data_IF_963083247526
#
_entry.id   IF_963083247526
#
_cell.length_a   1.000
_cell.length_b   1.000
_cell.length_c   1.000
_cell.angle_alpha   90.00
_cell.angle_beta   90.00
_cell.angle_gamma   90.00
#
_symmetry.space_group_name_H-M   'P 1'
#
loop_
_entity.id
_entity.type
_entity.pdbx_description
1 polymer ?
#
# COMPACT_ATOMS: atom_id res chain seq x y z
N UNK A 1 -57.21 18.18 -3.79
CA UNK A 1 -56.19 18.53 -5.36
C UNK A 1 -55.15 19.73 -4.36
N UNK A 2 -54.07 19.43 -5.12
CA UNK A 2 -52.68 20.03 -4.61
C UNK A 2 -51.49 19.25 -3.66
N UNK A 3 -50.46 18.83 -4.23
CA UNK A 3 -49.12 18.75 -3.87
C UNK A 3 -48.90 19.54 -2.94
N UNK A 4 -47.98 19.51 -1.75
CA UNK A 4 -46.60 19.99 -2.43
C UNK A 4 -45.43 19.42 -1.36
N UNK A 5 -44.79 18.07 -1.51
CA UNK A 5 -43.60 17.86 -0.92
C UNK A 5 -43.04 19.16 0.13
N UNK A 6 -42.15 18.53 1.76
CA UNK A 6 -40.59 19.48 1.87
C UNK A 6 -40.10 18.70 2.57
N UNK A 7 -39.57 17.92 2.43
CA UNK A 7 -38.35 16.95 2.77
C UNK A 7 -36.87 17.90 3.69
N UNK A 8 -36.74 17.40 4.71
CA UNK A 8 -35.81 18.06 6.10
C UNK A 8 -34.73 16.92 5.77
N UNK A 9 -33.64 17.14 5.49
CA UNK A 9 -32.43 16.51 5.61
C UNK A 9 -31.34 16.55 6.20
N UNK A 10 -31.23 16.41 7.84
CA UNK A 10 -30.75 16.97 9.04
C UNK A 10 -28.92 16.26 8.39
N UNK A 11 -28.29 17.15 7.88
CA UNK A 11 -27.05 16.86 7.81
C UNK A 11 -26.13 17.44 9.63
N UNK A 12 -25.82 16.39 10.05
CA UNK A 12 -25.05 16.76 11.59
C UNK A 12 -23.70 15.85 11.58
N UNK A 13 -22.65 16.79 11.06
CA UNK A 13 -21.19 16.63 11.30
C UNK A 13 -21.00 16.19 13.03
N UNK A 14 -19.93 15.33 13.71
CA UNK A 14 -19.27 15.08 14.82
C UNK A 14 -18.31 14.28 14.08
N UNK A 15 -17.30 14.68 14.21
CA UNK A 15 -15.87 14.18 14.35
C UNK A 15 -14.27 15.30 14.18
N UNK A 16 -14.96 16.04 15.25
CA UNK A 16 -13.56 17.23 15.42
C UNK A 16 -12.25 16.24 15.65
N UNK A 17 -11.28 16.37 15.06
CA UNK A 17 -10.03 15.89 15.25
C UNK A 17 -9.10 15.80 14.16
N UNK A 18 -8.94 16.30 13.39
CA UNK A 18 -7.35 15.86 12.22
C UNK A 18 -7.70 17.37 11.05
N UNK A 19 -7.64 18.59 11.73
CA UNK A 19 -7.36 19.52 11.07
C UNK A 19 -6.31 21.04 11.56
N UNK A 20 -5.28 20.28 11.32
CA UNK A 20 -4.55 21.18 11.37
C UNK A 20 -2.90 20.92 11.22
N UNK A 21 -2.46 20.51 9.83
CA UNK A 21 -1.75 20.02 9.02
C UNK A 21 -1.70 19.69 7.51
N UNK A 22 -2.25 20.50 7.06
CA UNK A 22 -2.57 20.17 5.46
C UNK A 22 -3.09 21.73 5.26
N UNK A 23 -2.71 22.79 4.95
CA UNK A 23 -2.54 24.28 3.77
C UNK A 23 -0.75 24.01 3.11
N UNK A 24 -0.38 23.42 2.59
CA UNK A 24 0.28 24.09 1.55
C UNK A 24 -0.32 24.54 0.73
N UNK A 25 0.12 26.12 0.35
CA UNK A 25 -0.41 26.85 -0.59
C UNK A 25 0.37 26.27 -2.40
N UNK A 26 -0.63 26.00 -2.62
CA UNK A 26 -0.30 25.84 -4.36
C UNK A 26 1.17 26.57 -4.72
N UNK A 27 2.52 26.28 -4.45
CA UNK A 27 3.55 26.61 -5.58
C UNK A 27 3.90 25.25 -6.70
N UNK A 28 3.48 25.90 -7.86
CA UNK A 28 3.30 25.30 -8.99
C UNK A 28 5.16 25.32 -9.13
N UNK A 29 5.61 24.07 -8.24
CA UNK A 29 7.24 23.51 -8.77
C UNK A 29 6.59 23.31 -10.49
N UNK A 30 7.58 23.52 -11.10
CA UNK A 30 7.45 22.75 -12.66
C UNK A 30 7.86 21.50 -12.25
N UNK A 31 7.15 20.24 -12.94
CA UNK A 31 7.27 18.90 -12.41
C UNK A 31 8.60 17.80 -13.04
N UNK A 32 9.48 17.29 -12.78
CA UNK A 32 10.51 17.27 -13.06
C UNK A 32 10.30 16.30 -14.43
N UNK A 33 10.38 16.35 -15.53
CA UNK A 33 10.86 15.61 -16.66
C UNK A 33 11.33 14.24 -15.82
N UNK A 34 10.34 13.08 -15.49
CA UNK A 34 11.14 12.36 -15.94
C UNK A 34 11.39 11.11 -17.10
N UNK A 35 12.35 10.83 -17.22
CA UNK A 35 13.15 10.35 -18.27
C UNK A 35 12.56 8.14 -18.36
N UNK A 36 11.78 7.99 -19.41
CA UNK A 36 11.21 6.95 -19.30
C UNK A 36 11.91 5.74 -18.41
N UNK A 37 11.27 5.00 -17.85
CA UNK A 37 11.85 3.41 -17.27
C UNK A 37 11.43 2.29 -18.54
N UNK A 38 12.35 2.55 -19.13
CA UNK A 38 13.28 1.29 -20.15
C UNK A 38 14.46 0.50 -20.13
N UNK A 39 14.40 0.14 -18.13
CA UNK A 39 15.68 -0.40 -17.96
C UNK A 39 15.39 -0.62 -16.79
N UNK A 40 15.88 -2.36 -16.65
CA UNK A 40 15.99 -2.83 -15.31
C UNK A 40 17.74 -2.11 -15.12
N UNK A 41 17.22 -0.91 -14.29
CA UNK A 41 18.02 0.18 -14.04
C UNK A 41 19.03 0.13 -13.00
N UNK A 42 20.05 -0.65 -13.50
CA UNK A 42 21.50 -0.02 -12.34
C UNK A 42 21.57 1.49 -11.82
N UNK A 43 21.53 1.73 -10.12
CA UNK A 43 21.91 2.53 -9.71
C UNK A 43 22.08 4.12 -10.16
N UNK A 44 20.17 4.08 -9.92
CA UNK A 44 20.13 5.80 -10.18
C UNK A 44 18.59 6.01 -9.53
N UNK A 45 18.89 6.81 -8.36
CA UNK A 45 18.14 6.67 -6.75
C UNK A 45 16.56 7.37 -7.34
N UNK A 46 15.39 6.66 -7.14
CA UNK A 46 13.94 6.98 -7.77
C UNK A 46 13.90 8.05 -6.31
N UNK A 47 13.16 8.96 -7.09
CA UNK A 47 12.78 10.04 -6.17
C UNK A 47 11.36 10.05 -6.02
N UNK A 48 10.16 9.36 -5.05
CA UNK A 48 8.76 9.46 -5.03
C UNK A 48 8.37 10.17 -3.45
N UNK A 49 7.36 10.45 -3.58
CA UNK A 49 6.78 11.41 -2.15
C UNK A 49 5.88 9.64 -0.91
N UNK A 50 6.08 10.38 0.29
CA UNK A 50 5.99 9.08 1.63
C UNK A 50 5.03 8.54 2.47
N UNK A 51 3.79 8.46 2.16
CA UNK A 51 2.76 9.21 3.41
C UNK A 51 1.08 9.21 3.42
N UNK A 52 1.02 7.57 2.72
CA UNK A 52 -0.71 7.37 3.21
C UNK A 52 0.35 5.98 3.23
N UNK A 53 -0.01 5.60 4.38
CA UNK A 53 -0.23 4.09 5.24
C UNK A 53 -0.74 2.92 4.40
N UNK A 54 -2.15 3.36 4.86
CA UNK A 54 -3.18 2.91 4.01
C UNK A 54 -4.11 4.76 3.69
N UNK A 55 -4.94 4.38 2.18
CA UNK A 55 -5.20 5.99 1.96
C UNK A 55 -6.11 5.97 2.87
N UNK A 56 -6.28 7.26 3.58
CA UNK A 56 -7.30 7.37 4.09
C UNK A 56 -8.83 7.18 3.48
N UNK A 57 -8.92 7.90 2.47
CA UNK A 57 -9.79 7.34 1.59
C UNK A 57 -10.38 5.96 1.55
N UNK A 58 -9.47 4.82 1.56
CA UNK A 58 -9.78 3.36 1.81
C UNK A 58 -9.22 2.94 3.45
N UNK A 59 -9.72 3.80 4.36
CA UNK A 59 -9.90 2.81 5.60
C UNK A 59 -10.74 2.06 6.00
N UNK A 60 -11.77 1.97 5.00
CA UNK A 60 -13.35 1.48 5.63
C UNK A 60 -12.90 -0.20 4.76
N UNK A 61 -12.22 -0.38 3.33
CA UNK A 61 -12.00 -1.74 2.55
C UNK A 61 -10.30 -1.77 2.45
N UNK A 62 -9.47 -1.30 2.87
CA UNK A 62 -8.38 -1.57 2.61
C UNK A 62 -7.52 -3.35 2.80
N UNK A 63 -8.57 -4.22 3.68
CA UNK A 63 -8.40 -5.48 3.88
C UNK A 63 -9.63 -6.58 4.17
N UNK A 64 -9.76 -7.64 3.32
CA UNK A 64 -11.01 -8.18 3.41
C UNK A 64 -11.04 -10.13 2.76
N UNK A 65 -11.89 -10.36 3.15
CA UNK A 65 -11.79 -12.05 2.94
C UNK A 65 -12.54 -12.11 1.36
N UNK A 66 -11.38 -13.64 1.03
CA UNK A 66 -12.51 -13.75 -0.22
C UNK A 66 -13.59 -14.62 -0.51
N UNK A 67 -13.27 -15.39 0.80
CA UNK A 67 -14.39 -16.47 1.20
C UNK A 67 -15.84 -15.98 1.75
N UNK A 68 -16.01 -14.41 2.06
CA UNK A 68 -17.17 -13.79 2.25
C UNK A 68 -17.29 -13.83 4.11
N UNK A 69 -16.16 -14.22 4.59
CA UNK A 69 -15.95 -14.11 6.38
C UNK A 69 -16.11 -12.40 6.31
N UNK A 70 -15.97 -12.30 8.04
CA UNK A 70 -15.60 -11.21 8.16
C UNK A 70 -14.24 -10.95 8.94
N UNK A 71 -13.82 -10.01 8.20
CA UNK A 71 -12.29 -9.59 8.59
C UNK A 71 -12.24 -8.12 9.09
N UNK A 72 -11.38 -8.25 10.24
CA UNK A 72 -11.43 -7.13 11.34
C UNK A 72 -10.03 -6.86 11.08
N UNK A 73 -9.52 -5.29 10.44
CA UNK A 73 -8.49 -4.66 10.60
C UNK A 73 -8.13 -4.16 11.67
N UNK A 74 -6.99 -3.53 11.44
CA UNK A 74 -5.61 -3.11 12.58
C UNK A 74 -6.86 -1.46 12.91
N UNK A 75 -7.84 -0.98 12.29
CA UNK A 75 -8.23 -0.16 12.26
C UNK A 75 -9.71 -0.40 13.84
N UNK A 76 -9.50 -1.63 13.43
CA UNK A 76 -11.12 -2.14 14.18
C UNK A 76 -12.64 -2.22 13.50
N UNK A 77 -12.34 -1.83 12.09
CA UNK A 77 -13.34 -2.37 11.01
C UNK A 77 -13.65 -3.48 10.84
N UNK A 78 -14.88 -3.86 10.62
CA UNK A 78 -15.11 -4.85 10.18
C UNK A 78 -15.51 -5.19 8.85
N UNK A 79 -14.70 -6.22 7.71
CA UNK A 79 -15.44 -5.86 5.92
C UNK A 79 -15.83 -7.29 5.96
N UNK A 80 -16.95 -7.44 4.86
CA UNK A 80 -17.15 -8.25 4.68
C UNK A 80 -17.20 -8.40 3.62
N UNK A 81 -16.86 -9.17 2.61
CA UNK A 81 -17.05 -8.91 0.75
C UNK A 81 -18.52 -9.91 0.79
N UNK A 82 -19.21 -9.43 0.14
CA UNK A 82 -20.65 -10.05 0.16
C UNK A 82 -21.38 -10.38 -1.58
N UNK A 83 -20.97 -9.67 -2.32
CA UNK A 83 -21.06 -10.01 -3.79
C UNK A 83 -19.82 -9.53 -5.02
N UNK A 84 -19.60 -10.20 -5.79
CA UNK A 84 -18.81 -9.79 -7.05
C UNK A 84 -19.25 -9.89 -8.18
N UNK A 85 -19.35 -8.91 -9.30
CA UNK A 85 -20.38 -8.67 -10.24
C UNK A 85 -19.10 -7.87 -11.25
N UNK A 86 -19.08 -8.60 -12.87
CA UNK A 86 -18.90 -7.77 -13.81
C UNK A 86 -19.41 -7.95 -14.75
N UNK A 87 -19.28 -6.44 -15.26
CA UNK A 87 -20.07 -5.77 -16.36
C UNK A 87 -20.20 -7.07 -17.70
N UNK A 88 -18.80 -6.83 -17.89
CA UNK A 88 -18.15 -7.20 -19.49
C UNK A 88 -17.19 -8.53 -19.52
N UNK A 89 -17.88 -9.65 -18.61
CA UNK A 89 -18.26 -10.87 -18.73
C UNK A 89 -17.76 -11.52 -20.00
N UNK A 90 -17.36 -12.56 -20.67
CA UNK A 90 -17.10 -13.69 -21.78
C UNK A 90 -18.90 -13.91 -21.94
N UNK A 91 -19.44 -13.86 -21.09
CA UNK A 91 -21.06 -14.33 -20.99
C UNK A 91 -21.93 -13.31 -20.67
N UNK A 92 -21.69 -12.15 -20.52
CA UNK A 92 -23.26 -10.78 -20.16
C UNK A 92 -22.48 -10.31 -18.95
N UNK A 93 -22.65 -9.90 -18.73
CA UNK A 93 -23.39 -9.14 -16.45
C UNK A 93 -23.27 -10.51 -15.99
N UNK A 94 -22.68 -11.22 -15.04
CA UNK A 94 -22.46 -11.84 -14.20
C UNK A 94 -22.59 -11.36 -12.74
N UNK A 95 -23.26 -11.53 -11.70
CA UNK A 95 -23.14 -11.40 -10.44
C UNK A 95 -23.11 -12.89 -9.36
N UNK A 96 -22.46 -12.53 -8.62
CA UNK A 96 -22.60 -13.55 -7.87
C UNK A 96 -22.61 -13.37 -6.25
N UNK A 97 -23.32 -13.70 -5.11
CA UNK A 97 -22.95 -13.75 -4.18
C UNK A 97 -21.89 -15.19 -3.45
N UNK A 98 -20.79 -13.87 -2.40
CA UNK A 98 -19.92 -14.68 -1.80
C UNK A 98 -20.31 -15.88 -0.67
N UNK A 99 -19.37 -16.73 -0.82
CA UNK A 99 -20.00 -18.03 0.05
C UNK A 99 -21.62 -18.37 -0.02
N UNK A 100 -22.08 -17.90 -1.18
CA UNK A 100 -23.43 -18.92 -2.00
C UNK A 100 -22.77 -20.27 -2.63
N UNK A 101 -23.55 -21.60 -2.53
CA UNK A 101 -23.21 -22.44 -3.54
C UNK A 101 -24.07 -21.88 -5.10
N UNK A 102 -22.79 -22.03 -6.08
CA UNK A 102 -22.93 -21.93 -7.32
C UNK A 102 -24.58 -22.54 -7.80
N UNK A 103 -25.60 -21.55 -8.39
CA UNK A 103 -26.91 -22.16 -8.94
C UNK A 103 -26.42 -22.85 -10.47
N UNK A 104 -26.47 -24.23 -10.19
CA UNK A 104 -26.73 -24.82 -11.71
C UNK A 104 -27.24 -24.50 -12.65
N UNK A 105 -26.65 -24.13 -13.94
CA UNK A 105 -26.77 -23.27 -14.86
C UNK A 105 -26.59 -22.07 -14.76
N UNK A 106 -25.82 -21.16 -14.07
CA UNK A 106 -25.83 -19.76 -14.57
C UNK A 106 -24.55 -19.60 -14.18
N UNK A 107 -24.34 -18.26 -15.05
CA UNK A 107 -22.72 -18.01 -14.96
C UNK A 107 -22.54 -17.37 -13.27
N UNK A 108 -20.89 -17.89 -13.28
CA UNK A 108 -21.02 -17.20 -11.70
C UNK A 108 -19.37 -16.52 -11.83
N UNK A 109 -18.51 -15.52 -10.83
CA UNK A 109 -17.37 -15.09 -10.50
C UNK A 109 -16.98 -15.01 -9.78
N UNK A 110 -15.50 -15.50 -9.04
CA UNK A 110 -15.21 -15.94 -7.99
C UNK A 110 -13.78 -15.19 -7.85
N UNK A 111 -12.83 -14.60 -6.93
CA UNK A 111 -12.06 -14.19 -6.73
C UNK A 111 -11.05 -15.45 -6.87
N UNK A 112 -9.70 -15.52 -7.16
CA UNK A 112 -8.80 -16.57 -7.61
C UNK A 112 -7.33 -16.22 -6.44
N UNK A 113 -7.07 -16.94 -5.16
CA UNK A 113 -5.82 -16.68 -4.60
C UNK A 113 -5.04 -16.78 -5.75
N UNK A 114 -3.61 -15.83 -5.37
CA UNK A 114 -2.25 -15.73 -5.63
C UNK A 114 -1.67 -13.97 -6.10
N UNK A 115 -0.49 -14.37 -6.61
CA UNK A 115 0.39 -13.17 -6.83
C UNK A 115 0.31 -11.86 -7.20
N UNK A 116 -0.82 -11.53 -8.60
CA UNK A 116 -1.56 -11.28 -8.81
C UNK A 116 -3.10 -11.06 -8.64
N UNK A 117 -4.00 -9.97 -8.59
CA UNK A 117 -5.53 -10.18 -8.62
C UNK A 117 -6.14 -10.72 -9.69
N UNK A 118 -7.16 -11.86 -9.49
CA UNK A 118 -7.67 -12.72 -10.56
C UNK A 118 -8.85 -12.75 -10.06
N UNK A 119 -9.78 -13.15 -10.99
CA UNK A 119 -11.16 -13.99 -10.88
C UNK A 119 -11.70 -15.02 -12.13
N UNK A 120 -12.29 -15.90 -11.78
CA UNK A 120 -12.18 -16.88 -12.56
C UNK A 120 -13.97 -16.46 -12.87
N UNK A 121 -14.56 -16.76 -13.97
CA UNK A 121 -16.07 -16.81 -14.49
C UNK A 121 -16.42 -18.57 -14.52
N UNK A 122 -17.01 -18.83 -14.25
CA UNK A 122 -17.37 -20.22 -14.08
C UNK A 122 -18.64 -20.10 -15.34
N UNK A 123 -18.42 -20.68 -16.47
CA UNK A 123 -19.98 -21.12 -17.49
C UNK A 123 -20.86 -21.77 -17.13
N UNK A 124 -22.01 -21.35 -17.17
CA UNK A 124 -23.36 -22.54 -17.27
C UNK A 124 -22.87 -23.81 -17.92
N UNK A 125 -23.04 -25.26 -17.43
CA UNK A 125 -23.35 -26.54 -18.14
C UNK A 125 -22.33 -27.02 -18.24
N UNK A 126 -22.24 -28.53 -18.36
CA UNK A 126 -20.94 -29.88 -18.40
C UNK A 126 -20.25 -29.42 -19.28
N UNK A 127 -18.84 -29.53 -18.39
CA UNK A 127 -17.99 -29.34 -19.57
C UNK A 127 -16.89 -28.26 -19.82
N UNK A 128 -17.66 -27.07 -19.12
CA UNK A 128 -16.95 -25.61 -19.86
C UNK A 128 -15.68 -25.44 -19.16
N UNK A 129 -14.72 -25.34 -19.23
CA UNK A 129 -13.62 -24.67 -18.32
C UNK A 129 -14.00 -23.37 -17.75
N UNK A 130 -13.26 -23.19 -16.67
CA UNK A 130 -13.46 -21.80 -16.04
C UNK A 130 -12.77 -20.58 -16.87
N UNK A 131 -12.89 -19.62 -17.30
CA UNK A 131 -11.94 -18.52 -17.35
C UNK A 131 -11.92 -17.61 -16.75
N UNK A 132 -10.21 -17.99 -16.46
CA UNK A 132 -9.33 -16.79 -15.42
C UNK A 132 -8.90 -15.34 -16.51
N UNK A 133 -9.38 -14.50 -15.78
CA UNK A 133 -9.40 -12.75 -15.92
C UNK A 133 -8.74 -12.07 -15.57
N UNK A 134 -7.84 -11.30 -15.85
CA UNK A 134 -6.59 -10.27 -15.01
C UNK A 134 -6.14 -9.31 -15.89
N UNK A 135 -5.85 -8.13 -15.57
CA UNK A 135 -5.65 -6.86 -15.87
C UNK A 135 -6.89 -6.20 -16.89
N UNK A 136 -6.77 -6.02 -18.20
CA UNK A 136 -7.59 -4.93 -18.25
C UNK A 136 -9.02 -6.07 -18.95
N UNK A 137 -9.06 -7.24 -18.48
CA UNK A 137 -10.54 -7.96 -18.51
C UNK A 137 -10.85 -7.55 -16.97
N UNK A 138 -10.66 -6.91 -16.33
CA UNK A 138 -10.72 -7.10 -15.07
C UNK A 138 -11.58 -5.24 -14.34
N UNK A 139 -11.81 -4.50 -16.04
CA UNK A 139 -12.30 -3.69 -16.22
C UNK A 139 -13.66 -3.76 -15.95
N UNK A 140 -14.34 -2.93 -15.39
CA UNK A 140 -16.08 -3.32 -14.82
C UNK A 140 -16.06 -4.38 -13.74
N UNK A 141 -14.80 -4.71 -13.27
CA UNK A 141 -15.51 -5.84 -11.96
C UNK A 141 -16.10 -4.67 -11.07
N UNK A 142 -16.66 -5.12 -9.78
CA UNK A 142 -17.46 -4.45 -8.85
C UNK A 142 -17.48 -5.14 -7.43
N UNK A 143 -16.69 -4.73 -6.10
CA UNK A 143 -17.11 -5.77 -5.36
C UNK A 143 -17.87 -5.37 -4.69
N UNK A 144 -18.79 -5.30 -3.73
CA UNK A 144 -20.12 -4.95 -3.02
C UNK A 144 -19.58 -5.68 -1.22
N UNK A 145 -19.40 -4.38 -0.18
CA UNK A 145 -19.38 -5.73 0.89
C UNK A 145 -20.29 -5.02 1.71
N UNK A 146 -20.40 -5.17 3.04
CA UNK A 146 -20.88 -4.73 4.47
C UNK A 146 -19.33 -4.79 5.24
N UNK A 147 -19.44 -3.47 6.13
CA UNK A 147 -18.36 -2.73 6.82
C UNK A 147 -19.04 -2.03 7.87
N UNK A 148 -18.36 -2.45 9.29
CA UNK A 148 -19.07 -2.17 10.65
C UNK A 148 -17.92 -1.08 11.04
N UNK A 149 -18.26 0.19 11.19
CA UNK A 149 -17.34 1.26 12.09
C UNK A 149 -17.23 0.18 13.67
N UNK A 150 -16.68 1.24 14.24
CA UNK A 150 -16.92 1.33 15.66
C UNK A 150 -18.40 1.35 16.48
N UNK A 151 -19.15 1.88 15.97
CA UNK A 151 -20.26 1.80 16.21
C UNK A 151 -21.23 0.69 16.08
N UNK A 152 -20.42 -0.22 15.71
CA UNK A 152 -21.29 -1.27 15.40
C UNK A 152 -22.22 -1.87 14.03
N UNK A 153 -22.43 -0.20 13.31
CA UNK A 153 -23.48 0.11 12.75
C UNK A 153 -23.15 -1.03 11.42
N UNK A 154 -23.72 -1.54 10.55
CA UNK A 154 -23.44 -2.01 9.22
C UNK A 154 -23.67 -1.39 8.12
N UNK A 155 -22.87 -1.04 7.34
CA UNK A 155 -23.08 -0.15 5.84
C UNK A 155 -22.79 -1.01 4.84
N UNK A 156 -23.66 -0.86 4.01
CA UNK A 156 -23.33 -1.29 2.51
C UNK A 156 -22.33 -0.35 1.65
N UNK A 157 -21.52 -0.83 0.76
CA UNK A 157 -20.54 -0.05 0.52
C UNK A 157 -19.56 -1.32 -0.75
N UNK A 158 -19.26 -0.40 -1.82
CA UNK A 158 -19.09 -1.02 -2.99
C UNK A 158 -17.66 -0.21 -3.76
N UNK A 159 -17.04 -1.30 -4.16
CA UNK A 159 -15.78 -0.91 -5.43
C UNK A 159 -15.59 -1.06 -6.75
N UNK A 160 -15.54 -0.34 -7.94
CA UNK A 160 -15.31 -0.35 -9.12
C UNK A 160 -13.67 -0.47 -9.79
N UNK A 161 -13.70 -1.45 -10.95
CA UNK A 161 -12.49 -1.52 -11.40
C UNK A 161 -12.97 -0.31 -12.67
N UNK A 162 -11.91 0.41 -13.15
CA UNK A 162 -12.26 1.49 -13.77
C UNK A 162 -11.35 1.80 -15.11
N UNK A 163 -9.95 1.52 -14.72
CA UNK A 163 -8.76 1.34 -15.76
C UNK A 163 -7.73 0.52 -14.78
N UNK A 164 -7.08 0.23 -15.94
CA UNK A 164 -5.46 -0.79 -15.85
C UNK A 164 -4.32 -0.13 -16.35
N UNK A 165 -3.33 0.04 -15.61
CA UNK A 165 -1.79 0.20 -15.83
C UNK A 165 -0.88 -1.29 -15.33
N UNK A 166 -0.52 -1.65 -16.65
CA UNK A 166 0.48 -3.03 -16.24
C UNK A 166 2.06 -2.14 -16.17
N UNK A 167 2.53 -2.40 -15.06
CA UNK A 167 3.85 -2.14 -14.69
C UNK A 167 4.98 -2.72 -14.86
N UNK A 168 6.03 -2.91 -15.42
CA UNK A 168 7.26 -3.72 -15.68
C UNK A 168 7.62 -4.43 -14.90
N UNK A 169 7.65 -3.74 -13.63
CA UNK A 169 8.41 -4.25 -12.46
C UNK A 169 7.35 -4.95 -11.22
N UNK A 170 6.24 -3.90 -11.35
CA UNK A 170 4.91 -3.99 -10.35
C UNK A 170 3.99 -4.61 -11.05
N UNK A 171 3.53 -5.38 -11.94
CA UNK A 171 2.56 -5.95 -12.08
C UNK A 171 1.37 -5.05 -12.33
N UNK A 172 0.47 -5.62 -12.49
CA UNK A 172 -1.20 -5.09 -12.45
C UNK A 172 -1.57 -4.02 -11.61
N UNK A 173 -1.75 -3.03 -11.87
CA UNK A 173 -2.60 -1.77 -11.05
C UNK A 173 -4.12 -1.16 -11.81
N UNK A 174 -4.66 -0.69 -10.76
CA UNK A 174 -6.65 -0.59 -10.83
C UNK A 174 -6.74 0.59 -10.65
N UNK A 175 -7.08 1.67 -11.64
CA UNK A 175 -8.12 2.51 -10.90
C UNK A 175 -9.18 1.96 -10.29
N UNK A 176 -8.99 1.95 -9.24
CA UNK A 176 -10.66 1.89 -8.40
C UNK A 176 -11.20 2.75 -7.69
N UNK A 177 -12.69 3.42 -7.89
CA UNK A 177 -13.62 4.05 -7.64
C UNK A 177 -14.55 3.57 -6.37
N UNK A 178 -14.37 4.28 -5.44
CA UNK A 178 -16.02 4.36 -4.43
C UNK A 178 -17.20 4.19 -5.12
N UNK A 179 -18.08 3.35 -4.98
CA UNK A 179 -19.47 3.08 -5.87
C UNK A 179 -20.49 3.49 -5.00
N UNK A 180 -21.65 4.16 -5.61
CA UNK A 180 -22.65 3.72 -4.85
C UNK A 180 -23.95 2.44 -4.85
N UNK A 181 -23.66 2.01 -4.02
CA UNK A 181 -24.21 0.63 -3.49
C UNK A 181 -25.26 0.13 -3.89
N UNK A 182 -26.74 1.54 -4.34
CA UNK A 182 -27.86 1.16 -5.14
C UNK A 182 -28.02 1.59 -6.70
N UNK A 183 -26.91 2.46 -6.58
CA UNK A 183 -27.25 2.80 -8.17
C UNK A 183 -26.02 2.77 -9.08
N UNK A 184 -24.72 1.74 -8.55
CA UNK A 184 -23.34 1.43 -8.95
C UNK A 184 -23.12 2.83 -9.79
N UNK A 185 -23.69 4.06 -9.36
CA UNK A 185 -22.57 5.06 -9.88
C UNK A 185 -21.63 5.52 -9.02
N UNK A 186 -20.08 6.18 -9.82
CA UNK A 186 -18.96 6.16 -8.88
C UNK A 186 -18.86 7.80 -8.34
N UNK A 187 -18.68 7.69 -6.59
CA UNK A 187 -19.03 8.46 -6.14
C UNK A 187 -17.38 9.23 -5.72
N UNK A 188 -16.43 8.72 -5.73
CA UNK A 188 -15.01 9.07 -5.15
C UNK A 188 -13.90 8.29 -5.83
N UNK A 189 -12.67 8.70 -5.96
CA UNK A 189 -11.46 7.71 -6.16
C UNK A 189 -11.21 6.81 -4.83
N UNK A 190 -10.60 5.47 -5.04
CA UNK A 190 -10.41 4.92 -3.88
C UNK A 190 -9.09 5.40 -2.71
N UNK A 191 -8.06 5.80 -4.26
CA UNK A 191 -6.83 5.95 -3.70
C UNK A 191 -6.85 7.79 -4.11
N UNK A 192 -5.83 8.75 -3.29
CA UNK A 192 -5.07 9.55 -3.54
C UNK A 192 -4.34 9.27 -4.28
N UNK A 193 -3.90 10.56 -4.85
CA UNK A 193 -2.83 11.00 -6.01
C UNK A 193 -1.07 10.47 -5.68
N UNK A 194 -0.58 9.74 -6.23
CA UNK A 194 1.04 9.50 -5.74
C UNK A 194 1.76 10.95 -6.63
N UNK A 195 2.97 10.53 -6.72
CA UNK A 195 4.03 11.72 -6.95
C UNK A 195 3.94 12.09 -8.47
N UNK A 196 3.58 11.04 -9.17
CA UNK A 196 2.88 10.91 -10.68
C UNK A 196 1.63 11.68 -10.98
N UNK A 197 1.00 11.75 -10.00
CA UNK A 197 -0.55 11.84 -9.94
C UNK A 197 -1.40 10.80 -10.48
N UNK A 198 -1.35 9.87 -10.64
CA UNK A 198 -1.91 8.25 -10.57
C UNK A 198 -2.50 7.93 -9.43
N UNK A 199 -3.74 7.55 -9.33
CA UNK A 199 -4.51 7.32 -8.50
C UNK A 199 -5.02 5.56 -8.53
N UNK A 200 -3.68 5.20 -8.34
CA UNK A 200 -4.11 3.46 -8.74
C UNK A 200 -4.16 2.64 -7.07
N UNK A 201 -4.18 1.30 -7.39
CA UNK A 201 -4.20 -0.02 -6.13
C UNK A 201 -3.84 -0.66 -7.07
N UNK A 202 -2.75 -1.47 -6.29
CA UNK A 202 -2.16 -3.06 -6.50
C UNK A 202 -3.11 -3.86 -5.46
N UNK A 203 -3.41 -4.99 -5.84
CA UNK A 203 -4.33 -6.07 -4.68
C UNK A 203 -3.37 -7.10 -4.46
N UNK A 204 -2.92 -7.37 -3.05
CA UNK A 204 -2.05 -8.23 -2.45
C UNK A 204 -3.27 -9.26 -1.91
N UNK A 205 -2.54 -10.71 -2.34
CA UNK A 205 -3.20 -11.55 -1.59
C UNK A 205 -1.98 -12.47 -0.24
N UNK A 206 -2.40 -12.63 0.93
CA UNK A 206 -2.06 -12.86 2.27
C UNK A 206 -1.57 -11.06 2.87
N UNK A 207 -1.59 -10.33 2.11
CA UNK A 207 -0.94 -9.23 2.57
C UNK A 207 -1.65 -8.68 4.37
N UNK A 208 -1.13 -8.00 5.33
CA UNK A 208 -1.78 -7.55 6.33
C UNK A 208 -0.91 -6.70 6.95
N UNK A 209 -1.60 -5.23 6.85
CA UNK A 209 -0.79 -3.92 7.38
C UNK A 209 -1.93 -3.52 8.55
N UNK A 210 -0.83 -3.29 9.82
CA UNK A 210 -1.28 -2.71 10.41
C UNK A 210 -1.73 -0.93 10.59
N UNK A 211 -2.06 -0.36 10.32
CA UNK A 211 -2.64 1.01 9.53
C UNK A 211 -2.26 2.32 10.65
N UNK A 212 -2.32 1.64 12.13
CA UNK A 212 -1.55 2.37 13.26
C UNK A 212 -0.09 2.16 12.99
N UNK A 213 0.53 1.04 12.97
CA UNK A 213 2.25 1.20 13.22
C UNK A 213 2.58 0.77 11.97
N UNK A 214 1.77 0.40 10.57
CA UNK A 214 2.58 -0.08 9.32
C UNK A 214 3.34 -1.53 9.45
N UNK A 215 2.92 -1.81 10.51
CA UNK A 215 3.66 -3.63 10.62
C UNK A 215 2.80 -4.14 9.44
N UNK A 216 3.69 -5.51 9.14
CA UNK A 216 3.42 -5.77 8.39
C UNK A 216 3.27 -7.70 8.36
N UNK A 217 2.57 -8.13 7.91
CA UNK A 217 2.65 -10.02 8.01
C UNK A 217 1.75 -10.41 7.09
N UNK A 218 2.26 -11.51 6.90
CA UNK A 218 1.73 -12.59 5.54
C UNK A 218 0.85 -13.38 6.33
N UNK A 219 -0.34 -13.34 6.36
CA UNK A 219 -0.99 -13.94 7.08
C UNK A 219 -1.95 -15.12 6.42
N UNK A 220 -0.85 -15.45 5.26
CA UNK A 220 -1.82 -16.58 4.45
C UNK A 220 -2.99 -16.38 3.51
N UNK A 221 -3.03 -17.39 2.26
CA UNK A 221 -4.07 -17.14 1.29
C UNK A 221 -5.39 -16.76 2.05
N UNK A 222 -6.30 -15.98 1.04
CA UNK A 222 -7.43 -15.06 1.45
C UNK A 222 -7.75 -14.55 2.13
N UNK A 223 -6.83 -13.72 2.79
CA UNK A 223 -7.01 -11.67 3.06
C UNK A 223 -6.44 -10.89 2.13
N UNK A 224 -6.88 -9.91 1.13
CA UNK A 224 -6.94 -9.42 0.40
C UNK A 224 -6.40 -7.67 0.57
N UNK A 225 -4.93 -7.19 0.68
CA UNK A 225 -4.88 -5.88 0.77
C UNK A 225 -4.77 -5.04 -0.62
N UNK A 226 -5.25 -3.63 -0.64
CA UNK A 226 -5.82 -2.65 -1.10
C UNK A 226 -4.74 -1.82 -1.00
N UNK A 227 -3.14 -1.49 -1.79
CA UNK A 227 -2.70 -0.90 -1.78
C UNK A 227 -2.27 -0.34 -2.91
N UNK A 228 -2.91 1.40 -2.46
CA UNK A 228 -2.24 2.30 -3.55
C UNK A 228 -1.36 2.55 -4.11
N UNK A 229 -1.02 3.05 -4.95
CA UNK A 229 -0.15 3.75 -5.52
C UNK A 229 0.75 4.57 -4.77
N UNK A 230 0.05 5.80 -4.08
CA UNK A 230 0.13 6.79 -3.16
C UNK A 230 0.54 5.99 -1.96
N UNK A 231 0.51 5.02 -1.41
CA UNK A 231 0.77 4.59 -0.28
C UNK A 231 2.49 3.63 -0.11
N UNK A 232 2.98 3.45 0.77
CA UNK A 232 3.83 2.85 1.53
C UNK A 232 4.20 1.28 0.52
N UNK A 233 3.43 0.11 0.70
CA UNK A 233 2.95 -0.82 0.00
C UNK A 233 3.30 -0.85 -1.57
N UNK A 234 2.25 -0.03 -1.95
CA UNK A 234 2.23 0.57 -3.58
C UNK A 234 3.33 0.90 -4.07
N UNK A 235 4.16 1.98 -3.38
CA UNK A 235 5.33 2.46 -3.88
C UNK A 235 6.58 1.31 -3.66
N UNK A 236 6.38 0.60 -2.67
CA UNK A 236 7.25 -0.52 -2.56
C UNK A 236 7.47 -1.35 -3.91
N UNK A 237 6.67 -1.84 -4.94
CA UNK A 237 6.42 -2.51 -5.81
C UNK A 237 6.75 -1.78 -6.80
N UNK A 238 6.60 -0.26 -7.13
CA UNK A 238 7.05 0.46 -7.99
C UNK A 238 8.51 1.05 -7.72
N UNK A 239 9.41 0.71 -7.07
CA UNK A 239 10.63 0.74 -6.67
C UNK A 239 11.74 -0.73 -7.26
N UNK A 240 10.69 -1.36 -7.87
CA UNK A 240 10.90 -2.92 -7.67
C UNK A 240 10.69 -4.23 -6.63
N UNK A 241 10.51 -3.60 -5.19
CA UNK A 241 10.75 -4.49 -5.02
C UNK A 241 9.44 -5.84 -4.50
N UNK A 242 9.20 -6.27 -5.64
CA UNK A 242 7.97 -7.19 -5.03
C UNK A 242 7.98 -8.27 -4.74
N UNK A 243 7.32 -8.91 -3.21
CA UNK A 243 7.07 -9.79 -2.76
C UNK A 243 7.57 -10.80 -3.23
N UNK A 244 6.65 -11.26 -4.63
CA UNK A 244 6.85 -12.54 -5.54
C UNK A 244 8.08 -12.68 -6.36
N UNK A 245 9.24 -11.52 -6.72
CA UNK A 245 10.10 -11.12 -7.33
C UNK A 245 11.44 -11.34 -6.39
N UNK A 246 10.99 -10.84 -5.02
CA UNK A 246 12.37 -10.94 -4.23
C UNK A 246 11.80 -11.69 -2.94
N UNK A 247 11.86 -11.12 -1.93
CA UNK A 247 11.62 -11.90 -0.54
C UNK A 247 10.38 -10.82 0.23
N UNK A 248 9.83 -11.73 1.12
CA UNK A 248 9.02 -11.17 1.81
C UNK A 248 9.73 -10.27 2.88
N UNK A 249 10.45 -10.60 3.48
CA UNK A 249 11.26 -9.47 4.26
C UNK A 249 12.02 -8.36 3.53
N UNK A 250 12.46 -8.24 1.95
CA UNK A 250 12.47 -7.22 1.67
C UNK A 250 11.49 -6.39 1.44
N UNK A 251 10.93 -6.67 0.91
CA UNK A 251 9.35 -6.02 1.12
C UNK A 251 9.06 -5.09 2.07
N UNK A 252 9.09 -6.03 3.37
CA UNK A 252 8.62 -5.41 4.38
C UNK A 252 9.53 -4.23 4.94
N UNK A 253 11.09 -4.83 4.70
CA UNK A 253 12.18 -3.74 4.86
C UNK A 253 11.69 -2.59 4.25
N UNK A 254 11.73 -2.51 2.43
CA UNK A 254 11.68 -1.14 1.81
C UNK A 254 10.25 -0.76 2.51
N UNK A 255 9.32 -1.21 2.54
CA UNK A 255 8.38 -0.23 3.40
C UNK A 255 8.64 0.19 4.75
N UNK A 256 9.49 -0.14 5.34
CA UNK A 256 10.17 0.82 6.68
C UNK A 256 11.20 1.89 6.45
N UNK A 257 11.54 1.42 5.10
CA UNK A 257 12.40 2.55 4.51
C UNK A 257 11.85 3.84 3.55
N UNK A 258 10.60 3.24 3.42
CA UNK A 258 9.83 4.80 2.57
C UNK A 258 9.26 5.40 3.82
N UNK A 259 9.05 4.99 4.99
CA UNK A 259 8.29 5.25 6.10
C UNK A 259 9.36 6.28 6.53
N UNK A 260 10.32 6.00 6.56
CA UNK A 260 11.58 6.42 7.67
C UNK A 260 11.09 5.60 8.86
N UNK A 261 10.67 4.64 9.50
CA UNK A 261 10.65 4.11 10.53
C UNK A 261 11.71 2.92 11.11
N UNK A 262 12.62 4.28 11.32
CA UNK A 262 14.09 3.84 11.93
C UNK A 262 14.05 2.88 12.86
N UNK A 263 13.10 2.66 13.72
CA UNK A 263 12.76 2.11 15.09
C UNK A 263 12.02 1.03 15.09
N UNK A 264 11.30 0.67 13.65
CA UNK A 264 11.36 -0.71 13.60
C UNK A 264 10.03 -0.61 14.07
N UNK A 265 9.27 0.57 14.82
CA UNK A 265 7.96 0.50 15.83
C UNK A 265 7.13 0.73 15.30
N UNK A 266 7.24 1.13 13.93
CA UNK A 266 5.70 1.81 13.01
C UNK A 266 5.90 3.29 13.19
N UNK A 267 6.49 3.88 14.04
CA UNK A 267 6.46 5.73 14.02
C UNK A 267 6.97 5.98 12.15
N UNK A 268 6.76 6.91 12.22
CA UNK A 268 7.00 7.49 10.70
C UNK A 268 7.83 8.32 11.18
N UNK A 269 8.91 9.16 10.51
CA UNK A 269 9.87 10.06 10.95
C UNK A 269 10.35 10.61 9.10
N UNK A 270 9.07 10.50 8.59
CA UNK A 270 8.36 11.39 7.42
C UNK A 270 7.49 11.74 6.94
N UNK A 271 7.61 12.82 5.54
CA UNK A 271 5.99 13.47 5.97
C UNK A 271 5.89 13.54 4.46
N UNK A 272 4.15 13.85 3.94
CA UNK A 272 4.04 13.99 2.82
C UNK A 272 4.62 15.12 2.11
N UNK A 273 5.14 14.63 0.48
CA UNK A 273 6.20 15.46 -0.30
C UNK A 273 7.48 15.01 -0.15
N UNK A 274 8.05 14.38 1.33
CA UNK A 274 9.54 14.07 1.22
C UNK A 274 9.72 12.96 0.07
N UNK A 275 11.29 13.56 -0.75
CA UNK A 275 11.75 12.86 -1.69
C UNK A 275 12.84 11.93 -0.99
N UNK A 276 13.16 10.42 -1.34
CA UNK A 276 13.59 9.44 -0.93
C UNK A 276 14.18 9.01 -1.62
N UNK A 277 15.69 8.83 -1.87
CA UNK A 277 16.26 8.05 -2.77
C UNK A 277 17.05 6.91 -2.08
N UNK A 278 16.93 5.68 -2.61
CA UNK A 278 16.87 4.12 -2.37
C UNK A 278 17.70 3.81 -3.38
N UNK A 279 19.44 3.42 -2.67
CA UNK A 279 20.32 2.08 -3.25
C UNK A 279 20.79 0.87 -2.47
N UNK A 280 20.63 -0.10 -2.94
CA UNK A 280 20.50 -1.60 -1.94
C UNK A 280 21.08 -2.53 -2.67
N UNK A 281 21.66 -3.78 -2.39
CA UNK A 281 22.33 -4.83 -2.92
C UNK A 281 21.43 -6.14 -3.19
N UNK A 282 20.32 -5.95 -2.94
CA UNK A 282 19.12 -7.10 -3.00
C UNK A 282 19.52 -7.65 -4.73
N UNK A 283 19.63 -7.01 -5.67
CA UNK A 283 19.53 -7.13 -7.23
C UNK A 283 20.85 -7.62 -7.69
N UNK A 284 22.01 -8.30 -6.73
CA UNK A 284 23.65 -8.14 -6.93
C UNK A 284 24.25 -6.99 -7.55
N UNK A 285 23.54 -5.79 -7.48
CA UNK A 285 23.89 -4.54 -8.13
C UNK A 285 23.70 -3.89 -7.43
N UNK A 286 24.79 -2.99 -6.36
CA UNK A 286 24.73 -1.81 -5.80
C UNK A 286 25.64 -1.57 -4.50
N UNK A 287 25.76 -0.99 -3.58
CA UNK A 287 27.16 -0.58 -2.85
C UNK A 287 26.72 -2.22 -1.56
N UNK A 288 27.72 -3.01 -1.34
CA UNK A 288 27.76 -3.49 -0.51
C UNK A 288 28.06 -3.19 1.09
N UNK A 289 28.93 -2.09 1.21
CA UNK A 289 29.53 -1.48 2.15
C UNK A 289 29.33 -0.08 2.26
N UNK A 290 28.83 0.63 3.30
CA UNK A 290 28.87 1.72 3.86
C UNK A 290 30.16 2.79 3.09
N UNK A 291 30.89 2.89 2.63
CA UNK A 291 32.14 3.45 2.17
C UNK A 291 31.73 3.32 0.73
N UNK A 292 31.20 2.64 0.31
CA UNK A 292 31.10 2.19 -1.64
C UNK A 292 29.59 3.66 -1.50
N UNK A 293 28.74 3.20 -0.26
CA UNK A 293 27.02 3.89 -0.68
C UNK A 293 27.49 5.95 -1.15
N UNK A 294 28.78 5.73 -0.08
CA UNK A 294 29.38 7.22 0.23
C UNK A 294 30.14 7.69 -0.91
N UNK A 295 30.83 6.85 -2.05
CA UNK A 295 31.48 7.08 -3.07
C UNK A 295 30.19 7.00 -3.90
N UNK A 296 29.04 7.00 -4.02
CA UNK A 296 28.15 6.55 -4.97
C UNK A 296 27.20 7.56 -4.64
N UNK A 297 27.20 8.81 -3.73
CA UNK A 297 26.14 10.13 -3.33
C UNK A 297 26.68 11.23 -4.66
N UNK A 298 25.77 11.56 -4.95
CA UNK A 298 25.88 13.30 -5.36
C UNK A 298 26.37 14.37 -5.27
N UNK A 299 26.74 15.33 -5.28
CA UNK A 299 27.34 16.36 -4.66
C UNK A 299 26.31 16.99 -3.72
N UNK A 300 25.59 17.12 -3.55
CA UNK A 300 23.82 17.46 -2.89
C UNK A 300 23.29 16.33 -2.06
N UNK A 301 23.79 15.06 -2.03
CA UNK A 301 23.18 13.76 -1.48
C UNK A 301 23.89 13.60 -0.35
N UNK A 302 23.26 12.99 0.79
CA UNK A 302 23.67 12.42 1.99
C UNK A 302 23.20 10.78 2.47
N UNK A 303 23.84 10.17 2.85
CA UNK A 303 23.13 9.06 3.70
C UNK A 303 22.09 9.42 4.71
N UNK A 304 21.06 9.20 4.56
CA UNK A 304 19.95 9.60 5.37
C UNK A 304 20.34 8.36 6.48
N UNK A 305 20.09 7.09 6.17
CA UNK A 305 20.38 5.97 7.17
C UNK A 305 20.61 4.62 6.28
N UNK A 306 20.79 3.31 6.91
CA UNK A 306 21.56 2.30 6.66
C UNK A 306 20.48 1.81 7.42
N UNK A 307 19.94 0.44 6.68
CA UNK A 307 19.21 -0.37 7.11
C UNK A 307 19.49 -1.94 6.85
N UNK A 308 18.85 -2.50 7.63
CA UNK A 308 18.63 -4.33 7.59
C UNK A 308 17.56 -4.94 7.68
N UNK A 309 17.56 -6.26 7.69
CA UNK A 309 15.97 -7.08 8.07
C UNK A 309 15.44 -6.59 9.55
N UNK A 310 16.51 -6.25 10.45
CA UNK A 310 16.25 -6.05 11.94
C UNK A 310 16.12 -4.25 12.04
N UNK A 311 16.13 -3.66 10.71
CA UNK A 311 15.44 -2.09 10.92
C UNK A 311 16.76 -1.31 10.95
N UNK A 312 16.78 0.00 11.34
CA UNK A 312 18.29 0.88 11.00
C UNK A 312 19.51 0.00 11.75
N UNK A 313 20.64 0.27 11.09
CA UNK A 313 21.57 -0.15 11.80
C UNK A 313 22.46 1.77 12.07
N UNK A 314 22.34 2.21 11.11
CA UNK A 314 22.74 3.96 11.48
C UNK A 314 22.11 4.98 10.96
N UNK A 315 21.77 5.92 11.51
CA UNK A 315 21.08 7.52 10.88
C UNK A 315 22.20 8.35 10.99
N UNK A 316 22.21 9.16 9.99
CA UNK A 316 22.47 10.70 10.16
C UNK A 316 21.43 11.75 10.28
N UNK A 317 20.99 11.87 8.94
CA UNK A 317 19.99 13.38 9.00
C UNK A 317 18.31 12.74 8.59
N UNK A 318 17.56 12.33 9.58
CA UNK A 318 16.26 12.43 9.81
C UNK A 318 15.59 13.62 8.81
N UNK A 319 14.77 12.38 7.48
CA UNK A 319 13.77 13.56 6.82
C UNK A 319 12.86 14.22 7.33
N UNK A 320 12.12 13.78 8.25
CA UNK A 320 11.59 15.32 8.99
C UNK A 320 12.87 16.43 9.38
N UNK A 321 12.43 17.58 8.66
CA UNK A 321 13.27 18.44 9.17
C UNK A 321 12.60 19.24 9.95
N UNK A 322 12.02 18.83 11.21
CA UNK A 322 11.78 19.30 12.85
C UNK A 322 12.33 18.05 13.50
N UNK A 323 12.76 16.98 13.08
CA UNK A 323 13.30 15.84 13.76
C UNK A 323 14.86 16.02 13.72
N UNK A 324 15.77 16.38 14.94
CA UNK A 324 17.13 16.11 14.80
C UNK A 324 17.29 14.47 15.01
N UNK A 325 18.59 13.82 14.76
CA UNK A 325 18.75 12.30 15.33
C UNK A 325 18.77 12.50 16.16
N UNK A 326 19.19 12.83 17.59
CA UNK A 326 18.86 12.84 19.10
C UNK A 326 17.56 12.76 19.54
N UNK A 327 16.51 13.17 18.72
CA UNK A 327 14.96 13.00 18.92
C UNK A 327 14.32 11.64 18.22
N UNK A 328 15.43 10.72 17.07
CA UNK A 328 14.73 9.62 17.28
C UNK A 328 15.66 8.45 18.50
N UNK A 329 14.57 8.27 19.43
CA UNK A 329 14.70 7.52 20.54
C UNK A 329 13.78 6.39 20.59
N UNK A 330 14.54 5.16 19.58
CA UNK A 330 14.01 3.99 20.01
C UNK A 330 13.70 2.81 20.98
N UNK A 331 12.75 2.00 21.24
CA UNK A 331 12.39 1.05 22.36
C UNK A 331 13.23 0.10 22.01
N UNK A 332 14.28 -0.51 22.88
CA UNK A 332 15.31 -1.62 22.87
C UNK A 332 14.49 -2.84 22.49
N UNK A 333 14.69 -3.86 21.39
CA UNK A 333 14.57 -4.66 21.07
C UNK A 333 15.41 -5.87 22.92
N UNK A 334 14.94 -6.24 23.49
CA UNK A 334 15.04 -7.07 24.47
C UNK A 334 16.74 -7.86 24.09
N UNK A 335 17.58 -7.12 24.99
CA UNK A 335 19.08 -7.86 25.18
C UNK A 335 18.53 -9.49 25.66
N UNK A 336 19.43 -10.51 25.60
CA UNK A 336 19.77 -11.88 25.68
C UNK A 336 19.69 -12.31 27.20
N UNK A 337 19.61 -11.03 27.65
CA UNK A 337 19.28 -11.08 29.71
C UNK A 337 18.09 -10.48 29.87
N UNK A 338 16.75 -10.41 29.10
CA UNK A 338 15.56 -9.81 29.46
C UNK A 338 15.09 -8.48 30.13
N UNK A 339 16.26 -8.10 29.97
CA UNK A 339 15.93 -5.98 30.43
C UNK A 339 15.63 -5.49 29.20
N UNK A 340 14.47 -5.33 29.46
CA UNK A 340 13.66 -4.11 28.23
C UNK A 340 14.02 -2.95 29.08
N UNK A 341 15.28 -2.29 28.78
CA UNK A 341 15.54 -0.63 28.37
C UNK A 341 14.98 -0.29 27.36
N UNK A 342 14.19 1.08 27.92
CA UNK A 342 14.33 2.37 26.71
C UNK A 342 15.18 3.11 26.69
N UNK A 343 15.63 3.43 25.18
CA UNK A 343 16.49 4.29 24.76
C UNK A 343 18.01 4.22 23.76
N UNK A 344 17.52 2.84 23.25
CA UNK A 344 18.71 2.95 21.98
C UNK A 344 18.71 4.02 20.78
N UNK A 345 19.67 4.81 20.57
CA UNK A 345 19.85 5.85 19.78
C UNK A 345 20.46 4.92 18.19
N UNK A 346 19.86 5.56 17.40
CA UNK A 346 20.86 4.65 15.75
C UNK A 346 22.20 5.84 15.85
N UNK A 347 23.25 4.71 15.62
CA UNK A 347 24.91 5.25 15.65
C UNK A 347 24.87 6.13 14.24
N UNK A 348 25.48 7.28 14.11
CA UNK A 348 26.04 8.07 13.49
C UNK A 348 26.97 7.29 11.99
N UNK A 349 26.16 7.02 10.94
CA UNK A 349 26.64 6.53 9.89
C UNK A 349 28.63 6.39 9.39
N UNK A 350 28.44 7.87 9.57
CA UNK A 350 30.12 8.26 9.40
C UNK A 350 31.19 7.72 10.39
N UNK A 351 30.69 6.97 11.78
CA UNK A 351 30.75 6.14 12.51
C UNK A 351 30.71 4.58 12.65
N UNK A 352 29.85 4.51 11.95
CA UNK A 352 29.39 2.90 11.92
C UNK A 352 30.04 2.30 11.42
N UNK A 353 30.82 0.79 11.96
CA UNK A 353 31.12 -0.40 11.62
C UNK A 353 30.05 -1.46 11.28
N UNK A 354 29.81 -1.96 10.02
CA UNK A 354 29.04 -2.91 9.75
C UNK A 354 29.88 -4.27 10.28
N UNK A 355 29.08 -4.64 11.50
CA UNK A 355 29.28 -6.09 12.04
C UNK A 355 29.39 -7.13 10.60
N UNK A 356 28.50 -6.75 9.80
CA UNK A 356 28.46 -7.47 8.45
C UNK A 356 27.78 -7.48 7.31
N UNK A 357 28.89 -6.90 6.71
CA UNK A 357 28.92 -6.50 5.17
C UNK A 357 28.01 -7.14 4.37
N UNK A 358 28.21 -8.64 4.57
CA UNK A 358 27.67 -9.58 3.32
C UNK A 358 26.20 -9.67 3.60
N UNK A 359 25.15 -8.85 4.52
CA UNK A 359 23.88 -9.07 4.90
C UNK A 359 22.92 -8.16 4.03
N UNK A 360 21.93 -8.54 3.81
CA UNK A 360 21.01 -7.41 2.52
C UNK A 360 21.03 -6.15 3.25
N UNK A 361 21.25 -5.18 2.92
CA UNK A 361 21.15 -3.56 2.63
C UNK A 361 20.64 -2.93 1.76
N UNK A 362 19.66 -1.91 2.93
CA UNK A 362 19.50 -0.47 2.25
C UNK A 362 20.18 1.03 2.72
N UNK A 363 20.71 1.55 1.69
CA UNK A 363 21.01 2.96 2.13
C UNK A 363 19.73 3.74 1.45
N UNK A 364 19.34 4.75 2.36
CA UNK A 364 18.06 5.64 2.17
C UNK A 364 19.51 6.84 2.26
N UNK A 365 18.72 7.77 1.06
CA UNK A 365 19.47 8.92 0.37
C UNK A 365 18.46 10.31 0.60
N UNK A 366 18.93 11.43 1.41
CA UNK A 366 18.23 12.54 1.47
C UNK A 366 19.08 13.55 0.67
N UNK A 367 18.47 14.24 0.36
CA UNK A 367 18.79 16.05 -0.58
C UNK A 367 18.94 16.65 0.90
N UNK A 368 20.33 17.19 0.36
CA UNK A 368 20.47 18.53 1.44
C UNK A 368 19.40 19.73 1.08
#
# INVERSE_FOLDING_TARGET
>A
MTNHHGKLILALCLALGATACDQSGDVEAPAPTFRGLGGVGTGSGLTLNTNQWVSSSARDIYEFSLQGDWHTNSYGYESKLVRISLADSPYGPVSTPVGAPHPPGEASVAVLPGDDFRVEVIKPGPGNPPVELQGDDLIGLRLDFIVRGYDGVAHEVAIGFTDHLEHATAGDFYRIMKMDPETGEPLAPLCEEDSDGYRMARIYDGLSVDAQTGEMDFVGEGIHHVACSSSAPGKAVLFGYNPTQLTVEAFILVNRVVRADYCADGHPYTYPGNLVGIEDNFTGSGPTTIAEAYASLGEDEVIEAVWDENGVLCMDTPRASNVEREDVICPIKEFTNGTVEYNWRPPQCSNFVDPNPAAMRYFSKGSI
#
